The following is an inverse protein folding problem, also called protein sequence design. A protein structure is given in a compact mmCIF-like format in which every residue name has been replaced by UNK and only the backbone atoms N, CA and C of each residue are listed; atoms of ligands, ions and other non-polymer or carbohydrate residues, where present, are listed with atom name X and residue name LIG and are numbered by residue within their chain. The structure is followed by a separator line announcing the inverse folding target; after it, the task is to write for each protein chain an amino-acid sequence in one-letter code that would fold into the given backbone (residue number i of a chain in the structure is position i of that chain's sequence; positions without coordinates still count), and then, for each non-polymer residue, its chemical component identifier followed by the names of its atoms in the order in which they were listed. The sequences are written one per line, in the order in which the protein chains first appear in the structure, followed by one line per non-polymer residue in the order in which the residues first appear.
data_IF_682437680971
#
_entry.id   IF_682437680971
#
_cell.length_a   1.000
_cell.length_b   1.000
_cell.length_c   1.000
_cell.angle_alpha   90.00
_cell.angle_beta   90.00
_cell.angle_gamma   90.00
#
_symmetry.space_group_name_H-M   'P 1'
#
loop_
_entity.id
_entity.type
_entity.pdbx_description
1 polymer ?
#
# COMPACT_ATOMS: atom_id res chain seq x y z
N UNK A 1 -26.79 -0.67 8.28
CA UNK A 1 -26.53 -1.02 10.23
C UNK A 1 -26.12 0.39 10.80
N UNK A 2 -27.09 0.42 11.80
CA UNK A 2 -26.70 1.52 12.97
C UNK A 2 -25.69 1.22 13.81
N UNK A 3 -24.71 2.42 13.89
CA UNK A 3 -23.53 1.82 14.68
C UNK A 3 -23.97 1.25 16.36
N UNK A 4 -25.21 1.40 16.89
CA UNK A 4 -25.41 0.74 17.77
C UNK A 4 -25.52 -1.00 17.74
N UNK A 5 -26.23 -1.08 16.77
CA UNK A 5 -26.85 -2.85 16.62
C UNK A 5 -25.18 -3.59 15.81
N UNK A 6 -24.60 -2.51 15.51
CA UNK A 6 -23.39 -3.07 14.95
C UNK A 6 -22.35 -3.23 16.45
N UNK A 7 -22.10 -2.63 17.35
CA UNK A 7 -21.75 -3.05 18.76
C UNK A 7 -22.71 -3.79 19.09
N UNK A 8 -24.03 -3.99 19.30
CA UNK A 8 -24.93 -4.91 19.82
C UNK A 8 -24.40 -6.51 19.54
N UNK A 9 -24.11 -6.36 18.30
CA UNK A 9 -23.56 -8.04 17.24
C UNK A 9 -22.29 -8.45 17.54
N UNK A 10 -21.31 -6.81 17.91
CA UNK A 10 -19.77 -7.90 18.34
C UNK A 10 -19.98 -7.80 19.55
N UNK A 11 -20.64 -7.52 20.81
CA UNK A 11 -20.74 -7.77 22.01
C UNK A 11 -21.88 -8.92 22.33
N UNK A 12 -22.20 -9.42 21.35
CA UNK A 12 -23.16 -10.77 21.15
C UNK A 12 -21.96 -12.36 21.13
N UNK A 13 -21.24 -11.54 19.74
CA UNK A 13 -19.81 -12.99 19.38
C UNK A 13 -19.25 -12.75 20.31
N UNK A 14 -18.61 -12.10 21.46
CA UNK A 14 -17.61 -12.32 22.35
C UNK A 14 -17.93 -12.83 23.36
N UNK A 15 -17.63 -13.92 23.86
CA UNK A 15 -17.60 -14.76 25.23
C UNK A 15 -17.39 -13.55 26.30
N UNK A 16 -18.34 -13.85 27.56
CA UNK A 16 -18.03 -12.97 28.60
C UNK A 16 -16.65 -12.66 29.09
N UNK A 17 -15.20 -13.76 28.49
CA UNK A 17 -14.10 -13.03 29.15
C UNK A 17 -13.41 -12.60 28.10
N UNK A 18 -14.01 -11.22 27.09
CA UNK A 18 -13.63 -10.69 26.36
C UNK A 18 -14.25 -9.01 26.47
N UNK A 19 -14.18 -8.92 27.52
CA UNK A 19 -14.73 -7.03 28.32
C UNK A 19 -13.67 -6.10 27.40
N UNK A 20 -12.01 -6.59 27.80
CA UNK A 20 -11.10 -5.74 27.86
C UNK A 20 -10.84 -5.93 26.00
N UNK A 21 -11.01 -6.59 25.48
CA UNK A 21 -11.27 -7.19 24.01
C UNK A 21 -11.81 -6.14 23.18
N UNK A 22 -13.49 -6.16 23.74
CA UNK A 22 -14.27 -5.50 23.22
C UNK A 22 -14.31 -4.17 23.14
N UNK A 23 -13.23 -3.62 23.68
CA UNK A 23 -13.05 -1.97 24.06
C UNK A 23 -11.60 -1.82 22.96
N UNK A 24 -11.33 -2.35 22.58
CA UNK A 24 -10.27 -1.66 21.72
C UNK A 24 -10.47 -2.07 20.48
N UNK A 25 -11.62 -3.21 20.33
CA UNK A 25 -11.85 -3.62 18.91
C UNK A 25 -12.85 -2.48 18.73
N UNK A 26 -13.91 -2.80 19.57
CA UNK A 26 -14.47 -1.76 19.11
C UNK A 26 -14.00 0.02 18.91
N UNK A 27 -12.86 0.37 19.57
CA UNK A 27 -11.85 1.47 18.90
C UNK A 27 -11.55 1.55 17.74
N UNK A 28 -10.58 0.68 17.18
CA UNK A 28 -10.63 -0.22 16.25
C UNK A 28 -11.50 -0.11 15.00
N UNK A 29 -13.13 -0.04 15.47
CA UNK A 29 -13.92 -0.52 14.52
C UNK A 29 -14.42 0.84 14.16
N UNK A 30 -14.29 1.48 15.11
CA UNK A 30 -14.87 3.09 15.30
C UNK A 30 -13.81 3.49 14.17
N UNK A 31 -12.91 3.94 14.66
CA UNK A 31 -11.69 4.08 13.23
C UNK A 31 -12.11 4.25 12.25
N UNK A 32 -12.62 2.39 11.77
CA UNK A 32 -13.09 2.34 10.46
C UNK A 32 -13.94 2.87 10.25
N UNK A 33 -15.14 2.95 10.99
CA UNK A 33 -16.32 3.72 10.54
C UNK A 33 -16.14 5.50 10.49
N UNK A 34 -15.43 5.60 11.70
CA UNK A 34 -15.63 7.47 11.38
C UNK A 34 -14.45 7.36 10.02
N UNK A 35 -13.98 6.53 9.26
CA UNK A 35 -13.09 6.86 8.12
C UNK A 35 -14.01 6.87 6.95
N UNK A 36 -15.25 6.16 7.15
CA UNK A 36 -16.62 6.61 6.26
C UNK A 36 -17.50 7.90 6.82
N UNK A 37 -17.62 8.10 7.91
CA UNK A 37 -17.79 9.60 8.18
C UNK A 37 -17.72 10.53 8.70
N UNK A 38 -16.39 10.45 8.54
CA UNK A 38 -15.41 11.67 8.03
C UNK A 38 -15.86 12.37 6.37
N UNK A 39 -16.17 11.70 5.91
CA UNK A 39 -16.56 12.42 4.88
C UNK A 39 -18.20 13.10 4.62
N UNK A 40 -18.96 12.44 5.85
CA UNK A 40 -20.27 13.06 5.72
C UNK A 40 -19.78 14.50 6.94
N UNK A 41 -19.00 14.64 7.21
CA UNK A 41 -18.86 15.92 8.62
C UNK A 41 -17.57 16.85 8.10
N UNK A 42 -17.91 17.79 7.32
CA UNK A 42 -16.71 18.85 6.59
C UNK A 42 -16.04 19.68 7.55
N UNK A 43 -15.86 19.28 9.06
CA UNK A 43 -15.16 20.08 9.67
C UNK A 43 -14.10 18.53 9.89
N UNK A 44 -13.94 17.62 9.50
CA UNK A 44 -13.26 16.49 9.41
C UNK A 44 -12.43 16.21 8.20
N UNK A 45 -13.36 16.27 7.36
CA UNK A 45 -12.78 16.30 5.64
C UNK A 45 -11.74 17.25 5.63
N UNK A 46 -11.54 18.30 6.36
CA UNK A 46 -10.27 18.69 6.55
C UNK A 46 -9.06 17.84 6.75
N UNK A 47 -9.13 17.47 7.85
CA UNK A 47 -7.99 16.23 8.11
C UNK A 47 -7.69 15.61 7.21
N UNK A 48 -8.12 15.06 6.30
CA UNK A 48 -8.16 13.61 5.12
C UNK A 48 -8.24 14.57 3.85
N UNK A 49 -8.51 15.32 3.64
CA UNK A 49 -9.06 16.24 2.07
C UNK A 49 -7.66 16.97 2.01
N UNK A 50 -7.11 16.62 0.85
CA UNK A 50 -6.41 17.39 -0.03
C UNK A 50 -5.71 18.44 0.48
N UNK A 51 -4.33 18.71 1.60
CA UNK A 51 -3.89 19.58 1.45
C UNK A 51 -3.24 19.75 -0.38
N UNK A 52 -3.33 20.86 -0.22
CA UNK A 52 -2.98 21.98 -1.47
C UNK A 52 -1.35 21.13 -1.92
N UNK A 53 -0.99 21.31 -3.47
CA UNK A 53 0.43 20.92 -3.34
C UNK A 53 1.60 21.91 -2.36
N UNK A 54 0.89 22.89 -2.08
CA UNK A 54 1.70 23.85 -1.44
C UNK A 54 2.12 23.58 0.23
N UNK A 55 0.83 22.74 0.76
CA UNK A 55 0.99 22.25 2.19
C UNK A 55 1.61 20.93 2.24
N UNK A 56 1.67 20.22 0.91
CA UNK A 56 2.42 19.05 0.55
C UNK A 56 3.60 18.99 0.88
N UNK A 57 3.78 20.54 0.29
CA UNK A 57 5.56 20.52 -0.33
C UNK A 57 6.54 21.57 1.35
N UNK A 58 5.08 21.64 2.34
CA UNK A 58 5.63 22.03 2.92
C UNK A 58 5.99 21.11 4.19
N UNK A 59 4.82 19.97 4.40
CA UNK A 59 5.49 18.86 5.24
C UNK A 59 6.94 18.13 4.45
N UNK A 60 6.81 18.04 3.08
CA UNK A 60 8.55 17.07 2.58
C UNK A 60 9.09 17.79 2.80
N UNK A 61 9.22 19.23 2.84
CA UNK A 61 10.68 20.41 3.34
C UNK A 61 10.82 20.07 4.35
N UNK A 62 9.61 20.43 5.74
CA UNK A 62 9.77 20.97 6.97
C UNK A 62 9.77 19.02 7.88
N UNK A 63 8.78 18.79 7.57
CA UNK A 63 8.59 17.53 8.54
C UNK A 63 9.38 16.29 8.09
N UNK A 64 9.19 15.92 6.79
CA UNK A 64 10.08 14.41 6.27
C UNK A 64 11.76 15.35 6.07
N UNK A 65 12.07 16.52 5.97
CA UNK A 65 13.58 16.98 5.48
C UNK A 65 14.10 16.65 3.90
N UNK A 66 12.60 16.61 2.93
CA UNK A 66 13.22 15.90 1.83
C UNK A 66 12.74 16.88 0.90
N UNK A 67 13.56 18.03 0.89
CA UNK A 67 13.22 19.20 -0.32
C UNK A 67 12.89 18.93 -1.94
N UNK A 68 13.72 17.48 -1.90
CA UNK A 68 14.21 16.94 -3.33
C UNK A 68 12.50 16.16 -3.72
N UNK A 69 11.71 16.10 -2.97
CA UNK A 69 10.45 15.30 -3.29
C UNK A 69 9.05 16.26 -3.38
N UNK A 70 9.55 17.65 -3.26
CA UNK A 70 8.68 18.91 -3.37
C UNK A 70 8.18 18.34 -4.87
N UNK A 71 6.72 19.47 -5.54
CA UNK A 71 6.56 19.32 -6.79
C UNK A 71 6.07 21.11 -6.82
N UNK A 72 6.63 21.53 -8.33
CA UNK A 72 6.11 22.64 -8.69
C UNK A 72 4.58 22.55 -9.08
N UNK A 73 4.22 23.66 -8.76
CA UNK A 73 2.81 24.03 -9.35
C UNK A 73 2.42 24.08 -10.29
N UNK A 74 2.46 23.17 -11.15
CA UNK A 74 2.37 23.40 -12.94
C UNK A 74 1.37 23.04 -13.38
N UNK A 75 1.49 23.28 -14.74
CA UNK A 75 -0.33 22.79 -15.94
C UNK A 75 0.28 20.96 -15.96
N UNK A 76 1.32 20.55 -15.18
CA UNK A 76 1.59 18.75 -15.83
C UNK A 76 0.65 17.92 -14.28
N UNK A 77 -0.46 18.68 -13.95
CA UNK A 77 -1.38 18.16 -12.76
C UNK A 77 -2.59 18.32 -13.58
N UNK A 78 -3.09 17.03 -13.91
CA UNK A 78 -4.25 17.18 -14.72
C UNK A 78 -5.42 16.30 -13.78
N UNK A 79 -6.22 16.50 -12.86
CA UNK A 79 -7.49 16.08 -12.00
C UNK A 79 -8.43 14.85 -12.77
N UNK A 80 -8.37 13.81 -12.44
CA UNK A 80 -9.28 12.58 -13.19
C UNK A 80 -10.42 12.19 -12.66
N UNK A 81 -11.35 11.70 -13.08
CA UNK A 81 -12.28 10.92 -12.66
C UNK A 81 -12.44 9.73 -13.19
N UNK A 82 -12.93 8.52 -12.84
CA UNK A 82 -13.17 7.39 -13.61
C UNK A 82 -13.89 6.16 -12.42
N UNK A 83 -14.51 5.13 -12.83
CA UNK A 83 -15.75 4.40 -12.19
C UNK A 83 -15.54 3.17 -11.88
N UNK A 84 -15.75 2.81 -10.96
CA UNK A 84 -15.45 1.38 -10.93
C UNK A 84 -16.71 0.48 -11.34
N UNK A 85 -16.23 -1.03 -11.57
CA UNK A 85 -16.93 -2.12 -12.10
C UNK A 85 -18.99 -2.44 -11.04
N UNK A 86 -18.69 -1.16 -9.93
CA UNK A 86 -19.51 -1.30 -9.00
C UNK A 86 -20.19 -0.01 -8.58
N UNK A 87 -19.90 1.01 -9.68
CA UNK A 87 -20.45 2.07 -9.95
C UNK A 87 -20.02 3.22 -9.27
N UNK A 88 -18.90 2.83 -8.39
CA UNK A 88 -18.15 3.82 -7.26
C UNK A 88 -17.15 4.80 -8.26
N UNK A 89 -17.35 6.55 -8.13
CA UNK A 89 -16.82 7.43 -8.87
C UNK A 89 -15.70 7.49 -7.89
N UNK A 90 -14.25 7.39 -8.73
CA UNK A 90 -12.68 7.38 -8.03
C UNK A 90 -12.57 8.90 -8.53
N UNK A 91 -11.78 9.69 -7.42
CA UNK A 91 -11.25 10.92 -7.88
C UNK A 91 -9.70 10.36 -8.08
N UNK A 92 -8.96 11.00 -8.76
CA UNK A 92 -7.90 10.80 -9.31
C UNK A 92 -7.08 12.02 -9.67
N UNK A 93 -5.42 11.83 -10.32
CA UNK A 93 -4.69 13.17 -10.64
C UNK A 93 -3.87 12.35 -11.66
N UNK A 94 -3.19 12.79 -12.52
CA UNK A 94 -2.38 12.38 -13.49
C UNK A 94 -1.35 13.79 -13.64
N UNK A 95 0.34 12.97 -13.01
CA UNK A 95 1.30 14.13 -13.65
C UNK A 95 1.73 13.64 -14.91
N UNK A 96 2.07 14.08 -16.01
CA UNK A 96 2.71 13.97 -16.79
C UNK A 96 3.99 14.77 -16.97
N UNK A 97 5.01 13.78 -17.43
CA UNK A 97 6.26 13.91 -17.06
C UNK A 97 6.44 14.35 -18.59
N UNK A 98 6.10 13.45 -19.29
CA UNK A 98 6.45 13.89 -21.14
C UNK A 98 4.99 12.97 -21.45
N UNK A 99 4.55 13.63 -22.51
CA UNK A 99 3.35 13.71 -23.17
C UNK A 99 3.67 12.53 -24.30
N UNK A 100 4.71 12.25 -24.76
CA UNK A 100 5.66 11.13 -25.59
C UNK A 100 5.40 9.92 -24.86
N UNK A 101 5.52 9.82 -23.15
CA UNK A 101 5.98 8.84 -22.69
C UNK A 101 4.88 7.81 -22.64
N UNK A 102 5.63 6.42 -22.97
CA UNK A 102 4.77 5.09 -22.53
C UNK A 102 4.91 4.61 -21.56
N UNK A 103 5.02 5.03 -20.32
CA UNK A 103 5.88 4.76 -18.81
C UNK A 103 4.75 5.04 -17.88
N UNK A 104 4.23 4.43 -17.04
CA UNK A 104 3.29 4.93 -15.85
C UNK A 104 3.81 4.32 -14.80
N UNK A 105 3.53 5.12 -13.59
CA UNK A 105 3.63 4.40 -12.23
C UNK A 105 1.84 4.41 -11.97
N UNK A 106 0.98 3.88 -11.31
CA UNK A 106 -0.01 3.80 -10.60
C UNK A 106 0.94 3.49 -8.78
N UNK A 107 0.59 4.78 -8.42
CA UNK A 107 0.22 4.71 -7.10
C UNK A 107 -0.48 5.12 -5.79
N UNK A 108 -0.51 3.71 -4.86
CA UNK A 108 -1.56 3.72 -4.36
C UNK A 108 -1.07 3.74 -2.82
N UNK A 109 -2.16 4.95 -1.56
CA UNK A 109 -2.17 5.18 -0.77
C UNK A 109 -2.41 4.24 0.39
N UNK A 110 -1.73 4.12 1.79
CA UNK A 110 -2.46 3.27 2.97
C UNK A 110 -3.55 3.64 3.33
N UNK A 111 -4.28 3.36 4.24
CA UNK A 111 -5.08 3.25 4.75
C UNK A 111 -5.37 4.86 5.41
N UNK A 112 -6.78 5.20 5.66
CA UNK A 112 -6.58 7.08 5.67
C UNK A 112 -5.41 7.98 5.13
N UNK A 113 -5.05 7.56 4.31
CA UNK A 113 -4.24 8.59 3.09
C UNK A 113 -5.23 8.96 1.90
N UNK A 114 -3.99 9.60 0.91
CA UNK A 114 -5.24 10.15 -0.08
C UNK A 114 -3.65 10.05 -1.29
N UNK A 115 -4.39 10.34 -2.60
CA UNK A 115 -4.12 10.58 -3.56
C UNK A 115 -2.43 11.26 -3.74
N UNK A 116 -2.61 12.69 -2.72
CA UNK A 116 -0.96 13.63 -3.23
C UNK A 116 0.07 12.60 -2.10
N UNK A 117 -0.32 11.76 -1.10
CA UNK A 117 0.39 10.93 -0.33
C UNK A 117 1.34 10.26 -1.06
N UNK A 118 0.67 9.51 -2.63
CA UNK A 118 1.05 8.39 -3.32
C UNK A 118 1.57 9.36 -4.56
N UNK A 119 1.48 10.47 -4.99
CA UNK A 119 2.30 11.29 -6.26
C UNK A 119 3.34 11.60 -5.20
N UNK A 120 3.52 12.08 -4.18
CA UNK A 120 5.02 12.31 -3.59
C UNK A 120 5.32 11.15 -3.25
N UNK A 121 5.56 9.77 -3.13
CA UNK A 121 6.06 8.17 -3.42
C UNK A 121 6.30 8.07 -4.35
N UNK A 122 5.30 8.28 -5.67
CA UNK A 122 5.93 7.92 -6.68
C UNK A 122 6.84 9.17 -7.27
N UNK A 123 7.27 10.01 -7.17
CA UNK A 123 8.18 11.23 -7.61
C UNK A 123 9.45 11.24 -8.11
N UNK A 124 10.06 9.87 -7.28
CA UNK A 124 11.96 9.30 -7.67
C UNK A 124 11.31 8.64 -9.47
N UNK A 125 10.49 8.36 -9.72
CA UNK A 125 9.79 7.31 -10.93
C UNK A 125 9.87 8.77 -12.24
N UNK A 126 9.77 9.34 -11.69
CA UNK A 126 9.94 11.09 -13.03
C UNK A 126 10.98 11.00 -13.53
N UNK A 127 12.33 10.63 -12.89
CA UNK A 127 13.60 10.46 -13.20
C UNK A 127 13.94 9.54 -14.50
N UNK A 128 12.95 8.46 -14.35
CA UNK A 128 12.77 7.12 -15.07
C UNK A 128 12.04 7.87 -16.54
N UNK A 129 11.87 9.05 -16.56
CA UNK A 129 10.88 9.44 -18.13
C UNK A 129 9.55 8.47 -17.50
N UNK A 130 8.61 8.14 -16.33
CA UNK A 130 7.27 7.89 -16.01
C UNK A 130 6.35 9.08 -15.87
N UNK A 131 5.24 9.04 -16.13
CA UNK A 131 4.29 9.44 -15.65
C UNK A 131 3.70 9.00 -14.97
N UNK A 132 2.61 9.53 -14.32
CA UNK A 132 1.92 9.41 -12.52
C UNK A 132 0.55 9.11 -12.80
N UNK A 133 0.12 7.98 -11.97
CA UNK A 133 -1.21 8.38 -11.50
C UNK A 133 -1.55 8.11 -10.69
N UNK A 134 -2.35 8.82 -10.09
CA UNK A 134 -2.49 8.69 -8.29
C UNK A 134 -4.14 8.88 -8.24
N UNK A 135 -4.82 8.13 -7.32
CA UNK A 135 -6.07 8.37 -6.36
C UNK A 135 -6.13 8.18 -5.20
N UNK A 136 -7.69 8.63 -5.31
CA UNK A 136 -8.23 8.12 -3.60
C UNK A 136 -8.83 6.53 -3.79
N UNK A 137 -8.22 5.97 -2.88
CA UNK A 137 -9.18 4.97 -3.05
C UNK A 137 -10.97 5.87 -2.39
N UNK A 138 -12.00 4.44 -2.95
CA UNK A 138 -13.38 5.10 -1.61
C UNK A 138 -13.33 4.56 -0.87
N UNK A 139 -14.13 5.31 -0.11
CA UNK A 139 -14.29 6.36 1.28
C UNK A 139 -12.65 7.42 1.68
N UNK A 140 -11.93 7.35 0.85
CA UNK A 140 -11.29 8.64 0.80
C UNK A 140 -10.83 9.73 0.42
N UNK A 141 -10.46 10.71 0.56
CA UNK A 141 -10.12 11.74 -0.18
C UNK A 141 -11.21 12.40 -0.66
N UNK A 142 -11.40 12.54 -2.13
CA UNK A 142 -12.37 12.98 -3.31
C UNK A 142 -13.56 11.71 -4.08
N UNK A 143 -13.22 10.90 -3.66
CA UNK A 143 -13.80 9.34 -3.88
C UNK A 143 -14.88 9.13 -3.61
N UNK A 144 -15.85 8.23 -3.90
CA UNK A 144 -17.02 8.63 -3.56
C UNK A 144 -17.28 7.66 -2.22
N UNK A 145 -18.00 7.25 -1.09
CA UNK A 145 -18.64 6.99 -0.04
C UNK A 145 -19.64 5.75 -0.16
N UNK A 146 -18.74 4.75 0.05
CA UNK A 146 -19.39 3.38 0.49
C UNK A 146 -20.06 3.16 2.10
N UNK A 147 -20.80 2.21 2.18
CA UNK A 147 -20.94 1.87 3.43
C UNK A 147 -20.36 1.26 4.41
N UNK A 148 -19.35 0.74 3.54
CA UNK A 148 -18.16 0.10 4.37
C UNK A 148 -16.96 -0.20 3.64
N UNK A 149 -15.71 -0.14 5.00
CA UNK A 149 -14.35 0.29 4.46
C UNK A 149 -13.60 -1.32 4.32
N UNK A 150 -13.44 -1.72 3.39
CA UNK A 150 -12.47 -3.56 3.68
C UNK A 150 -11.61 -3.63 3.99
N UNK A 151 -10.09 -2.70 3.76
CA UNK A 151 -8.86 -2.67 4.07
C UNK A 151 -8.65 -3.40 3.03
N UNK A 152 -8.83 -3.87 1.53
CA UNK A 152 -8.52 -3.93 0.66
C UNK A 152 -9.22 -4.76 -0.59
N UNK A 153 -10.31 -5.54 -0.26
CA UNK A 153 -11.31 -6.09 -0.35
C UNK A 153 -11.67 -5.26 -1.65
N UNK A 154 -13.31 -4.72 -1.02
CA UNK A 154 -13.69 -3.83 -2.06
C UNK A 154 -12.46 -2.71 -2.95
N UNK A 155 -11.71 -2.16 -1.85
CA UNK A 155 -10.70 -1.40 -2.63
C UNK A 155 -9.57 -1.65 -4.10
N UNK A 156 -9.50 -2.87 -4.04
CA UNK A 156 -9.44 -3.78 -5.06
C UNK A 156 -9.98 -3.17 -6.32
N UNK A 157 -11.29 -3.24 -6.63
CA UNK A 157 -11.88 -2.77 -7.38
C UNK A 157 -11.23 -1.62 -8.25
N UNK A 158 -10.99 -0.54 -6.87
CA UNK A 158 -10.44 0.58 -7.67
C UNK A 158 -9.20 0.84 -8.21
N UNK A 159 -8.34 0.10 -8.11
CA UNK A 159 -7.03 -0.07 -8.85
C UNK A 159 -7.38 -0.68 -10.07
N UNK A 160 -7.58 -1.80 -10.09
CA UNK A 160 -8.45 -2.57 -11.54
C UNK A 160 -9.33 -1.47 -12.26
N UNK A 161 -10.29 -0.28 -11.60
CA UNK A 161 -10.52 0.58 -12.53
C UNK A 161 -9.68 1.85 -12.66
N UNK A 162 -8.46 1.91 -12.03
CA UNK A 162 -7.52 2.46 -12.38
C UNK A 162 -6.43 2.15 -13.21
N UNK A 163 -6.21 1.24 -13.59
CA UNK A 163 -5.59 0.59 -14.70
C UNK A 163 -6.49 0.50 -15.83
N UNK A 164 -7.37 0.22 -15.85
CA UNK A 164 -8.23 0.06 -17.19
C UNK A 164 -8.46 1.43 -17.82
N UNK A 165 -8.71 2.69 -17.08
CA UNK A 165 -9.15 3.66 -16.74
C UNK A 165 -7.50 4.39 -17.62
N UNK A 166 -6.04 4.10 -17.01
CA UNK A 166 -4.97 4.11 -17.76
C UNK A 166 -4.82 3.77 -18.93
N UNK A 167 -5.26 2.27 -18.96
CA UNK A 167 -5.11 1.36 -20.34
C UNK A 167 -5.75 2.44 -21.06
N UNK A 168 -7.05 2.18 -21.50
CA UNK A 168 -8.05 3.05 -22.28
C UNK A 168 -7.77 4.23 -22.73
N UNK A 169 -7.08 5.15 -22.08
CA UNK A 169 -6.87 6.68 -22.40
C UNK A 169 -5.59 7.05 -22.84
N UNK A 170 -4.99 6.48 -21.97
CA UNK A 170 -3.11 6.74 -22.21
C UNK A 170 -2.05 5.95 -23.21
N UNK A 171 -2.66 4.41 -23.21
CA UNK A 171 -2.36 3.25 -23.86
C UNK A 171 -0.42 2.81 -23.66
N UNK A 172 -0.65 2.93 -22.26
CA UNK A 172 1.33 2.70 -21.70
C UNK A 172 1.36 1.32 -22.25
N UNK A 173 2.43 0.89 -22.43
CA UNK A 173 3.25 -0.05 -22.74
C UNK A 173 4.38 -0.46 -21.54
N UNK A 174 4.25 0.26 -20.63
CA UNK A 174 4.74 -0.10 -19.13
C UNK A 174 3.77 0.04 -18.15
N UNK A 175 3.23 -0.56 -17.32
CA UNK A 175 2.96 0.27 -15.87
C UNK A 175 3.93 -0.23 -14.35
N UNK A 176 4.21 0.40 -14.05
CA UNK A 176 4.72 -0.09 -12.53
C UNK A 176 3.61 0.15 -11.36
N UNK A 177 3.61 -0.52 -10.52
CA UNK A 177 2.49 -0.48 -9.45
C UNK A 177 3.05 0.28 -8.12
N UNK A 178 2.78 1.13 -7.70
CA UNK A 178 3.58 1.50 -6.06
C UNK A 178 2.94 1.65 -4.93
N UNK A 179 2.58 0.68 -4.03
CA UNK A 179 1.73 0.38 -2.76
C UNK A 179 1.99 0.30 -1.38
N UNK A 180 1.79 1.44 -0.68
CA UNK A 180 2.00 1.30 0.68
C UNK A 180 0.99 0.96 1.49
N UNK A 181 0.82 0.11 2.34
CA UNK A 181 0.51 -0.87 3.78
C UNK A 181 -0.76 -1.01 2.86
N UNK A 182 -2.51 -0.99 2.86
CA UNK A 182 -3.43 -0.70 2.21
C UNK A 182 -3.53 -0.81 1.04
N UNK A 183 -2.64 -0.32 0.07
CA UNK A 183 -2.24 -0.07 -1.08
C UNK A 183 -1.37 -1.11 -1.19
N UNK A 184 0.06 -1.75 -0.68
CA UNK A 184 0.36 -2.98 -1.04
C UNK A 184 -0.19 -4.19 -0.46
N UNK A 185 -1.11 -4.22 0.27
CA UNK A 185 -1.70 -5.75 0.10
C UNK A 185 -2.76 -5.00 -0.82
N UNK A 186 -3.16 -4.85 -1.62
CA UNK A 186 -4.13 -4.83 -2.89
C UNK A 186 -3.12 -4.96 -4.10
N UNK A 187 -1.89 -4.55 -4.45
CA UNK A 187 -1.39 -5.05 -5.38
C UNK A 187 -0.90 -6.33 -5.15
N UNK A 188 -0.23 -7.11 -3.84
CA UNK A 188 -0.17 -8.07 -3.30
C UNK A 188 -1.78 -9.36 -3.95
N UNK A 189 -2.67 -8.84 -3.44
CA UNK A 189 -4.01 -9.43 -3.70
C UNK A 189 -4.18 -9.35 -5.75
N UNK A 190 -4.14 -8.58 -6.04
CA UNK A 190 -4.48 -8.40 -7.59
C UNK A 190 -3.27 -9.55 -8.09
N UNK A 191 -2.19 -9.63 -7.88
CA UNK A 191 -1.53 -10.53 -8.39
C UNK A 191 -1.56 -12.13 -7.95
N UNK A 192 -2.73 -12.63 -7.14
CA UNK A 192 -3.08 -13.85 -7.07
C UNK A 192 -4.56 -14.27 -7.25
N UNK A 193 -5.09 -12.72 -7.25
CA UNK A 193 -6.95 -12.75 -8.10
C UNK A 193 -6.63 -12.82 -9.12
N UNK A 194 -5.71 -11.69 -10.03
CA UNK A 194 -5.91 -11.31 -11.31
C UNK A 194 -4.92 -11.21 -11.92
N UNK A 195 -4.07 -12.72 -12.43
CA UNK A 195 -3.26 -12.42 -12.94
C UNK A 195 -3.37 -12.54 -14.64
N UNK A 196 -4.05 -12.68 -15.19
CA UNK A 196 -4.35 -12.26 -17.06
C UNK A 196 -4.60 -10.93 -16.96
N UNK A 197 -5.78 -10.58 -16.02
CA UNK A 197 -5.93 -9.17 -16.19
C UNK A 197 -4.33 -8.33 -16.11
N UNK A 198 -3.93 -8.30 -15.03
CA UNK A 198 -2.30 -7.53 -14.63
C UNK A 198 -1.30 -7.78 -16.52
N UNK A 199 -1.46 -9.00 -16.67
CA UNK A 199 -0.73 -9.33 -17.78
C UNK A 199 -0.86 -8.37 -19.21
N UNK A 200 -2.48 -8.56 -19.85
CA UNK A 200 -3.05 -7.94 -20.72
C UNK A 200 -3.18 -6.22 -20.43
N UNK A 201 -3.04 -5.93 -19.07
CA UNK A 201 -3.17 -4.14 -18.78
C UNK A 201 -1.03 -4.22 -18.82
N UNK A 202 -0.28 -4.80 -19.00
CA UNK A 202 0.82 -4.31 -19.75
C UNK A 202 1.44 -3.98 -18.05
N UNK A 203 0.99 -4.41 -16.66
CA UNK A 203 1.58 -4.34 -15.51
C UNK A 203 2.58 -5.11 -15.76
N UNK A 204 4.36 -4.42 -15.23
CA UNK A 204 5.43 -5.24 -15.60
C UNK A 204 6.47 -5.16 -14.16
N UNK A 205 5.82 -4.59 -13.03
CA UNK A 205 6.36 -4.83 -11.94
C UNK A 205 5.90 -3.70 -10.48
N UNK A 206 6.22 -4.10 -9.41
CA UNK A 206 5.56 -3.79 -8.28
C UNK A 206 6.42 -3.44 -7.30
N UNK A 207 6.01 -2.35 -5.94
CA UNK A 207 6.77 -2.38 -5.25
C UNK A 207 5.79 -2.14 -4.16
N UNK A 208 6.12 -2.79 -3.36
CA UNK A 208 5.17 -3.04 -1.82
C UNK A 208 5.86 -2.89 -0.63
N UNK A 209 5.31 -1.45 -0.26
CA UNK A 209 5.76 -1.34 1.05
C UNK A 209 4.87 -1.68 2.39
N UNK A 210 5.20 -2.28 3.26
CA UNK A 210 4.69 -2.51 4.87
C UNK A 210 2.92 -3.36 4.15
N UNK A 211 2.96 -3.99 3.73
CA UNK A 211 2.05 -4.70 3.18
C UNK A 211 1.68 -5.90 4.68
N UNK A 212 0.88 -6.30 4.41
CA UNK A 212 0.07 -7.28 5.56
C UNK A 212 -0.47 -8.82 4.38
N UNK A 213 -0.60 -9.67 4.56
CA UNK A 213 -0.97 -11.06 4.37
C UNK A 213 -2.30 -11.24 4.59
N UNK A 214 -3.03 -11.05 5.44
CA UNK A 214 -4.30 -11.26 5.41
C UNK A 214 -4.71 -10.03 6.73
N UNK A 215 -6.36 -9.96 6.44
CA UNK A 215 -6.72 -9.32 7.59
C UNK A 215 -6.67 -9.64 8.93
N UNK A 216 -6.73 -10.73 8.97
CA UNK A 216 -6.63 -11.56 10.56
C UNK A 216 -5.18 -11.28 11.30
N UNK A 217 -4.01 -11.27 10.56
CA UNK A 217 -2.62 -11.17 10.51
C UNK A 217 -2.59 -9.35 10.93
N UNK A 218 -3.23 -8.80 10.46
CA UNK A 218 -3.53 -7.04 10.01
C UNK A 218 -3.94 -7.05 11.60
N UNK A 219 -4.83 -7.71 12.24
CA UNK A 219 -5.96 -6.96 13.46
C UNK A 219 -5.48 -7.77 14.68
N UNK A 220 -4.72 -8.95 14.24
CA UNK A 220 -3.82 -9.79 15.14
C UNK A 220 -2.64 -8.54 15.80
N UNK A 221 -1.20 -7.75 14.55
CA UNK A 221 -0.97 -7.38 14.62
C UNK A 221 -1.20 -5.74 15.83
N UNK A 222 -2.29 -5.37 15.19
CA UNK A 222 -3.20 -4.14 16.01
C UNK A 222 -3.66 -4.33 17.13
N UNK A 223 -3.97 -5.34 16.99
CA UNK A 223 -4.47 -5.78 19.05
C UNK A 223 -3.63 -5.89 19.85
N UNK A 224 -2.48 -6.91 19.85
CA UNK A 224 -1.34 -7.20 20.10
C UNK A 224 0.15 -5.97 20.32
N UNK A 225 -0.45 -4.79 19.54
CA UNK A 225 0.25 -3.56 20.14
C UNK A 225 -0.21 -2.63 20.99
N UNK A 226 -1.66 -3.20 21.49
CA UNK A 226 -2.08 -1.72 22.23
C UNK A 226 -2.65 -2.45 23.14
N UNK A 227 -3.18 -3.88 23.22
CA UNK A 227 -3.19 -4.69 24.52
C UNK A 227 -2.23 -5.39 24.81
N UNK A 228 -1.73 -4.77 26.12
CA UNK A 228 -0.37 -5.58 27.01
C UNK A 228 -0.98 -6.93 27.29
N UNK A 229 0.09 -8.15 26.80
CA UNK A 229 -0.06 -9.21 26.95
C UNK A 229 -1.17 -10.03 28.57
N UNK A 230 -1.87 -10.09 28.26
CA UNK A 230 -2.63 -11.06 28.82
C UNK A 230 -3.10 -12.10 28.69
N UNK A 231 -3.14 -12.81 27.55
CA UNK A 231 -3.60 -14.06 26.82
C UNK A 231 -2.57 -14.42 26.15
N UNK A 232 -2.83 -15.63 25.87
CA UNK A 232 -1.99 -16.85 25.42
C UNK A 232 -2.58 -16.76 23.78
N UNK A 233 -1.33 -17.28 22.54
CA UNK A 233 -1.84 -16.69 21.29
C UNK A 233 -2.87 -18.03 20.77
N UNK A 234 -3.31 -18.94 21.27
CA UNK A 234 -4.70 -19.37 20.92
C UNK A 234 -5.73 -18.89 21.50
N UNK A 235 -5.83 -18.30 22.32
CA UNK A 235 -6.64 -17.16 22.64
C UNK A 235 -6.99 -16.25 21.75
N UNK A 236 -5.72 -15.45 21.37
CA UNK A 236 -5.59 -14.54 21.18
C UNK A 236 -6.51 -14.56 19.05
N UNK A 237 -5.79 -16.00 18.66
CA UNK A 237 -6.39 -16.19 17.18
C UNK A 237 -8.00 -16.79 17.36
N UNK A 238 -8.48 -17.00 18.61
CA UNK A 238 -9.99 -17.19 18.77
C UNK A 238 -10.79 -16.18 18.61
N UNK A 239 -9.85 -15.01 19.51
CA UNK A 239 -11.02 -13.73 19.55
C UNK A 239 -10.65 -12.74 17.84
N UNK A 240 -9.93 -13.00 17.38
CA UNK A 240 -9.87 -12.68 16.03
C UNK A 240 -10.59 -13.11 15.17
N UNK A 241 -10.93 -14.74 14.96
CA UNK A 241 -11.75 -15.50 14.38
C UNK A 241 -13.21 -15.05 14.90
N UNK A 242 -13.38 -14.72 16.50
CA UNK A 242 -14.80 -14.32 16.32
C UNK A 242 -15.45 -13.43 15.94
N UNK A 243 -14.37 -12.12 16.09
CA UNK A 243 -14.70 -11.11 15.06
C UNK A 243 -14.97 -10.84 13.71
N UNK A 244 -13.84 -11.52 13.74
CA UNK A 244 -14.37 -11.69 11.68
C UNK A 244 -15.56 -12.25 11.30
N UNK A 245 -15.66 -13.61 11.72
CA UNK A 245 -16.87 -13.92 11.62
C UNK A 245 -18.58 -13.23 12.37
N UNK A 246 -18.30 -12.28 13.51
CA UNK A 246 -19.59 -11.35 13.21
C UNK A 246 -18.98 -10.14 12.45
N UNK A 247 -18.22 -9.87 11.77
CA UNK A 247 -18.02 -9.03 10.25
C UNK A 247 -18.68 -9.72 9.47
N UNK A 248 -18.76 -10.88 9.24
CA UNK A 248 -19.05 -11.48 7.57
C UNK A 248 -20.60 -11.61 8.29
N UNK A 249 -21.21 -11.58 9.75
CA UNK A 249 -22.58 -11.88 9.33
C UNK A 249 -23.36 -10.37 9.18
N UNK A 250 -22.45 -9.31 9.70
CA UNK A 250 -22.87 -7.92 9.68
C UNK A 250 -22.82 -6.99 8.91
N UNK A 251 -22.09 -7.68 7.54
CA UNK A 251 -21.24 -6.89 6.54
C UNK A 251 -21.95 -7.87 5.06
N UNK A 252 -22.31 -9.02 5.16
CA UNK A 252 -22.43 -10.22 4.11
C UNK A 252 -21.18 -10.25 3.20
N UNK A 253 -19.80 -10.28 3.76
CA UNK A 253 -18.81 -10.20 2.84
C UNK A 253 -18.06 -11.27 3.32
N UNK A 254 -17.59 -12.87 2.87
CA UNK A 254 -16.40 -13.50 3.27
C UNK A 254 -15.34 -12.33 3.49
N UNK A 255 -14.53 -12.64 4.89
CA UNK A 255 -13.15 -11.69 5.26
C UNK A 255 -12.04 -12.98 4.84
N UNK A 256 -12.33 -13.90 4.90
CA UNK A 256 -11.56 -14.85 4.69
C UNK A 256 -10.75 -14.61 2.96
N UNK A 257 -11.24 -14.56 2.15
CA UNK A 257 -11.04 -14.34 0.53
C UNK A 257 -9.62 -13.14 0.44
N UNK A 258 -9.52 -12.41 1.65
CA UNK A 258 -8.70 -11.49 2.01
C UNK A 258 -7.36 -12.20 2.38
N UNK A 259 -7.43 -13.48 2.78
CA UNK A 259 -6.32 -14.20 2.84
C UNK A 259 -5.17 -14.71 1.85
N UNK A 260 -4.45 -13.96 1.49
CA UNK A 260 -3.51 -14.36 0.54
C UNK A 260 -2.15 -15.26 0.85
N UNK A 261 -2.10 -15.54 2.04
CA UNK A 261 -1.32 -16.47 2.04
C UNK A 261 -2.29 -18.29 2.42
N UNK A 262 -3.55 -18.45 2.45
CA UNK A 262 -4.24 -19.27 2.03
C UNK A 262 -4.37 -19.22 0.55
N UNK A 263 -4.45 -18.59 -0.64
CA UNK A 263 -4.23 -18.53 -1.86
C UNK A 263 -2.92 -19.07 -2.23
N UNK A 264 -2.26 -19.52 -1.81
CA UNK A 264 -0.44 -20.17 -2.13
C UNK A 264 -0.47 -21.01 -1.15
N UNK A 265 -0.67 -21.54 0.29
CA UNK A 265 -0.48 -22.34 0.99
C UNK A 265 -2.04 -23.50 0.51
N UNK A 266 -2.82 -22.97 0.36
CA UNK A 266 -3.81 -24.00 1.18
C UNK A 266 -4.54 -24.29 -0.45
N UNK A 267 -4.91 -23.13 -1.30
CA UNK A 267 -5.07 -23.11 -2.90
C UNK A 267 -4.01 -23.24 -4.00
N UNK A 268 -2.92 -23.48 -3.92
CA UNK A 268 -1.42 -23.44 -4.58
C UNK A 268 -1.77 -22.43 -5.88
N UNK A 269 -2.36 -21.46 -5.70
CA UNK A 269 -2.50 -20.30 -6.62
C UNK A 269 -1.10 -20.03 -6.87
N UNK A 270 -0.80 -19.83 -8.77
CA UNK A 270 0.24 -18.89 -8.99
C UNK A 270 0.26 -17.61 -9.16
N UNK A 271 0.57 -16.83 -8.60
CA UNK A 271 0.72 -15.75 -8.97
C UNK A 271 1.42 -15.26 -10.27
N UNK A 272 0.92 -14.44 -10.76
CA UNK A 272 1.10 -13.33 -11.96
C UNK A 272 2.51 -13.31 -11.84
N UNK A 273 3.31 -13.75 -12.82
CA UNK A 273 4.52 -13.45 -13.43
C UNK A 273 5.26 -11.60 -13.58
N UNK A 274 4.89 -10.97 -11.97
CA UNK A 274 5.52 -9.63 -12.06
C UNK A 274 6.04 -9.54 -10.93
N UNK A 275 7.70 -9.63 -11.10
CA UNK A 275 8.48 -8.69 -9.98
C UNK A 275 7.59 -8.29 -9.09
N UNK A 276 8.26 -8.53 -7.67
CA UNK A 276 7.48 -6.95 -6.59
C UNK A 276 9.09 -7.07 -5.83
N UNK A 277 9.38 -5.83 -5.46
CA UNK A 277 10.57 -5.28 -4.74
C UNK A 277 9.36 -5.10 -3.33
N UNK A 278 9.50 -6.20 -2.21
CA UNK A 278 8.94 -6.31 -0.76
C UNK A 278 9.58 -4.93 -0.40
N UNK A 279 9.05 -4.20 0.75
CA UNK A 279 9.91 -3.54 1.67
C UNK A 279 9.47 -3.05 3.25
N UNK A 280 9.68 -3.67 4.21
CA UNK A 280 8.91 -3.46 5.34
C UNK A 280 9.83 -2.71 6.58
N UNK A 281 9.51 -2.19 7.83
CA UNK A 281 10.34 -1.57 8.82
C UNK A 281 9.94 -2.57 9.69
N UNK A 282 11.22 -3.21 10.74
CA UNK A 282 11.19 -4.08 11.41
C UNK A 282 10.12 -4.02 12.83
N UNK A 283 10.45 -2.06 12.71
CA UNK A 283 9.43 -1.95 14.23
C UNK A 283 8.43 -1.18 13.54
N UNK A 284 7.97 -1.52 12.30
CA UNK A 284 6.52 -1.20 12.30
C UNK A 284 5.52 -1.87 13.32
N UNK A 285 5.02 -1.00 13.96
CA UNK A 285 3.49 -1.11 15.15
C UNK A 285 2.15 -1.78 14.26
N UNK A 286 1.85 -1.58 13.16
CA UNK A 286 0.64 -1.39 12.25
C UNK A 286 0.17 -2.79 11.39
N UNK A 287 1.31 -3.53 10.89
CA UNK A 287 1.54 -4.05 9.84
C UNK A 287 2.68 -5.09 10.75
N UNK A 288 3.08 -6.54 9.72
CA UNK A 288 4.02 -7.44 10.26
C UNK A 288 5.51 -7.34 9.40
N UNK A 289 6.71 -7.28 9.28
CA UNK A 289 7.54 -7.64 8.49
C UNK A 289 7.69 -9.05 8.37
N UNK A 290 6.93 -10.04 9.36
CA UNK A 290 6.69 -11.25 8.72
C UNK A 290 5.92 -11.96 8.05
N UNK A 291 4.91 -10.89 8.23
CA UNK A 291 3.81 -10.90 6.78
C UNK A 291 4.13 -10.93 5.33
N UNK A 292 5.49 -9.75 4.81
CA UNK A 292 5.87 -9.41 3.97
C UNK A 292 7.11 -10.26 3.65
N UNK A 293 7.86 -10.86 4.45
CA UNK A 293 8.84 -11.98 4.45
C UNK A 293 8.42 -13.49 4.42
N UNK A 294 7.04 -13.68 4.58
CA UNK A 294 5.81 -15.07 4.33
C UNK A 294 5.13 -14.89 2.27
N UNK A 295 4.98 -13.67 1.88
CA UNK A 295 4.52 -13.06 0.71
C UNK A 295 5.66 -13.01 0.06
N UNK A 296 6.75 -12.79 0.11
CA UNK A 296 7.94 -12.90 -0.11
C UNK A 296 8.49 -14.35 -0.82
N UNK A 297 8.44 -15.06 0.75
CA UNK A 297 9.02 -16.52 0.65
C UNK A 297 7.68 -17.45 -0.49
N UNK A 298 6.54 -17.55 -0.25
CA UNK A 298 5.35 -17.86 -1.13
C UNK A 298 5.56 -17.77 -2.79
N UNK A 299 6.34 -16.67 -3.16
CA UNK A 299 6.20 -16.34 -4.14
C UNK A 299 7.84 -16.34 -5.02
N UNK A 300 9.23 -16.44 -4.24
CA UNK A 300 10.49 -17.19 -4.44
C UNK A 300 10.59 -18.54 -5.26
N UNK A 301 9.32 -19.23 -4.96
CA UNK A 301 8.90 -20.87 -5.15
C UNK A 301 8.32 -20.52 -6.74
N UNK A 302 8.32 -19.29 -7.09
CA UNK A 302 7.64 -19.70 -8.66
C UNK A 302 8.40 -17.77 -9.31
N UNK A 303 8.70 -16.83 -8.71
CA UNK A 303 9.25 -16.02 -9.50
C UNK A 303 10.31 -15.23 -8.77
N UNK A 304 11.57 -15.49 -9.83
CA UNK A 304 12.90 -15.18 -9.75
C UNK A 304 13.54 -14.41 -8.79
N UNK A 305 12.65 -13.48 -9.50
CA UNK A 305 13.23 -11.72 -10.07
C UNK A 305 12.33 -10.89 -8.50
N UNK A 306 12.12 -11.46 -7.71
CA UNK A 306 11.41 -10.91 -6.58
C UNK A 306 12.35 -10.03 -5.58
N UNK A 307 12.53 -9.34 -4.72
CA UNK A 307 13.68 -8.96 -3.90
C UNK A 307 12.39 -8.32 -2.66
N UNK A 308 13.42 -8.48 -1.40
CA UNK A 308 13.20 -8.24 -0.25
C UNK A 308 14.11 -7.42 0.38
N UNK A 309 13.53 -6.13 0.82
CA UNK A 309 14.15 -5.79 1.91
C UNK A 309 13.79 -5.00 3.18
N UNK A 310 14.34 -5.34 4.09
CA UNK A 310 14.08 -5.14 5.67
C UNK A 310 14.88 -3.86 5.92
N UNK A 311 14.50 -2.73 6.73
CA UNK A 311 14.94 -1.71 7.31
C UNK A 311 14.70 -2.13 8.92
N UNK A 312 15.57 -2.01 9.20
CA UNK A 312 15.64 -2.08 11.08
C UNK A 312 15.16 -0.60 11.39
N UNK A 313 14.70 -0.98 12.49
CA UNK A 313 14.16 0.17 13.16
C UNK A 313 13.04 1.03 13.03
N UNK A 314 12.88 1.01 11.38
CA UNK A 314 12.08 1.83 11.03
C UNK A 314 10.59 1.37 11.25
N UNK A 315 9.86 2.19 11.10
CA UNK A 315 8.39 2.22 10.83
C UNK A 315 7.45 1.91 9.79
N UNK A 316 6.41 2.13 10.06
CA UNK A 316 5.23 2.01 8.89
C UNK A 316 5.52 2.91 7.58
N UNK A 317 5.61 2.68 6.93
CA UNK A 317 5.48 3.24 5.52
C UNK A 317 6.67 4.53 5.51
N UNK A 318 7.63 4.43 5.99
CA UNK A 318 8.44 4.88 6.62
C UNK A 318 9.78 5.53 5.81
N UNK A 319 10.00 4.68 4.80
CA UNK A 319 11.18 4.06 3.87
C UNK A 319 11.78 5.53 2.83
N UNK A 320 10.99 6.20 2.55
CA UNK A 320 11.26 7.60 2.00
C UNK A 320 11.91 8.95 3.23
N UNK A 321 11.23 8.34 3.79
CA UNK A 321 11.88 9.44 5.05
C UNK A 321 12.97 9.45 5.96
N UNK A 322 12.71 8.07 6.03
CA UNK A 322 13.96 7.47 7.24
C UNK A 322 15.63 7.07 6.24
N UNK A 323 15.34 6.56 4.91
CA UNK A 323 16.35 5.76 4.08
C UNK A 323 15.64 6.28 2.51
N UNK A 324 15.94 7.24 2.77
CA UNK A 324 15.75 7.76 1.18
C UNK A 324 16.55 7.67 -0.14
N UNK A 325 17.78 7.80 0.31
CA UNK A 325 18.86 7.28 -0.59
C UNK A 325 18.68 5.76 -1.07
N UNK A 326 18.88 4.81 -0.36
CA UNK A 326 18.94 3.78 -0.26
C UNK A 326 17.63 3.07 -0.78
N UNK A 327 16.43 4.06 -0.18
CA UNK A 327 15.23 3.40 -0.96
C UNK A 327 15.19 4.01 -2.22
N UNK A 328 15.58 5.17 -2.74
CA UNK A 328 15.26 5.18 -4.14
C UNK A 328 16.02 4.51 -5.34
N UNK A 329 17.26 3.98 -4.27
CA UNK A 329 18.32 3.64 -5.45
C UNK A 329 17.77 2.21 -5.02
N UNK A 330 17.20 1.74 -4.67
CA UNK A 330 16.64 0.06 -4.48
C UNK A 330 15.57 0.15 -5.88
N UNK A 331 14.97 1.10 -5.66
CA UNK A 331 13.52 1.12 -6.53
C UNK A 331 14.16 1.39 -7.90
N UNK A 332 14.92 2.39 -8.17
CA UNK A 332 15.29 2.53 -9.84
C UNK A 332 16.04 1.42 -10.26
N UNK A 333 17.08 0.75 -9.61
CA UNK A 333 17.54 -0.54 -9.89
C UNK A 333 17.22 -1.49 -9.53
N UNK A 334 16.00 -1.76 -9.08
CA UNK A 334 14.65 -3.19 -9.41
C UNK A 334 14.20 -2.82 -10.78
N UNK A 335 13.81 -1.39 -10.70
CA UNK A 335 12.95 -1.43 -12.27
C UNK A 335 13.73 -1.43 -13.29
N UNK A 336 15.24 -1.16 -13.40
CA UNK A 336 16.36 -1.34 -14.15
C UNK A 336 16.49 -2.60 -14.67
N UNK A 337 15.77 -3.71 -13.62
CA UNK A 337 16.44 -5.05 -13.64
C UNK A 337 15.17 -5.57 -15.05
N UNK A 338 14.19 -5.00 -14.78
CA UNK A 338 12.87 -5.41 -15.45
C UNK A 338 12.80 -4.64 -16.86
N UNK A 339 13.42 -3.76 -16.89
CA UNK A 339 12.67 -2.55 -17.98
C UNK A 339 14.41 -2.45 -18.94
N UNK A 340 15.29 -2.60 -18.29
CA UNK A 340 16.65 -3.05 -18.59
C UNK A 340 17.34 -1.61 -19.57
N UNK A 341 17.26 -0.15 -18.76
CA UNK A 341 17.75 0.99 -19.48
C UNK A 341 18.37 1.42 -18.23
N UNK A 342 20.03 0.88 -18.45
CA UNK A 342 20.93 0.94 -17.85
C UNK A 342 21.54 3.07 -17.94
N UNK A 343 20.97 3.40 -18.75
CA UNK A 343 21.46 4.77 -19.22
C UNK A 343 20.89 5.84 -18.38
N UNK A 344 19.82 5.43 -18.59
CA UNK A 344 18.53 6.37 -18.05
C UNK A 344 18.39 6.09 -16.81
N UNK A 345 18.43 4.93 -16.07
CA UNK A 345 19.16 5.05 -14.26
C UNK A 345 20.14 5.22 -14.17
N UNK A 346 21.23 5.44 -14.54
CA UNK A 346 22.26 5.69 -14.34
C UNK A 346 22.70 7.69 -14.06
N UNK A 347 21.82 8.34 -14.97
CA UNK A 347 21.32 9.67 -15.55
C UNK A 347 20.20 10.09 -14.50
N UNK A 348 19.43 9.31 -14.04
CA UNK A 348 18.38 9.66 -13.43
C UNK A 348 19.00 9.36 -11.40
N UNK A 349 20.24 8.24 -11.69
CA UNK A 349 20.67 8.30 -9.89
C UNK A 349 21.44 9.45 -10.04
N UNK A 350 22.46 9.74 -10.88
CA UNK A 350 23.13 10.89 -10.73
C UNK A 350 22.68 12.46 -11.05
N UNK A 351 21.27 12.36 -11.14
CA UNK A 351 20.49 13.75 -11.12
C UNK A 351 19.89 13.84 -9.90
N UNK A 352 19.84 12.30 -8.82
CA UNK A 352 19.48 12.53 -7.92
C UNK A 352 20.28 12.94 -6.75
N UNK A 353 21.20 12.87 -7.08
CA UNK A 353 22.53 13.00 -6.04
C UNK A 353 22.82 11.82 -5.40
N UNK A 354 22.58 10.58 -5.73
CA UNK A 354 22.30 9.40 -5.21
C UNK A 354 23.69 8.35 -5.27
N UNK A 355 24.06 8.43 -6.24
CA UNK A 355 25.67 7.67 -6.43
C UNK A 355 26.96 7.48 -5.60
N UNK A 356 27.13 8.90 -5.30
CA UNK A 356 28.07 8.80 -4.41
C UNK A 356 27.95 8.61 -2.59
N UNK A 357 26.19 8.07 -2.28
CA UNK A 357 26.18 7.83 -1.11
C UNK A 357 25.47 6.33 -0.91
N UNK A 358 25.39 5.83 -1.84
CA UNK A 358 25.40 4.11 -1.56
C UNK A 358 26.51 3.26 -2.18
N UNK A 359 26.79 2.28 -1.74
CA UNK A 359 28.20 1.53 -2.03
C UNK A 359 27.08 -0.03 -2.16
N UNK A 360 27.21 -0.08 -3.52
CA UNK A 360 26.56 -1.37 -3.71
C UNK A 360 26.75 -2.62 -3.24
N UNK A 361 27.74 -2.98 -2.54
CA UNK A 361 28.15 -4.11 -2.51
C UNK A 361 29.30 -4.40 -1.05
N UNK A 362 28.79 -3.18 -0.56
CA UNK A 362 29.45 -3.11 1.29
C UNK A 362 28.09 -2.55 1.66
N UNK A 363 27.43 -3.27 2.71
CA UNK A 363 25.98 -2.53 3.82
C UNK A 363 27.82 -2.24 5.03
N UNK A 364 28.02 -0.80 4.98
CA UNK A 364 28.88 -0.37 5.75
C UNK A 364 27.82 -0.26 6.92
N UNK A 365 28.06 -1.03 8.08
CA UNK A 365 27.38 -0.85 8.86
C UNK A 365 27.58 0.32 9.98
N UNK A 366 28.50 1.09 9.44
CA UNK A 366 28.65 2.11 10.20
C UNK A 366 27.83 3.52 9.40
N UNK A 367 27.37 3.39 8.60
CA UNK A 367 25.83 3.68 8.12
C UNK A 367 24.47 3.76 8.85
N UNK A 368 24.28 3.22 9.80
CA UNK A 368 23.30 3.27 10.18
C UNK A 368 22.20 2.53 9.82
N UNK A 369 22.43 1.77 8.63
CA UNK A 369 21.46 1.01 7.92
C UNK A 369 21.80 -0.84 8.06
N UNK A 370 21.29 -0.69 9.04
CA UNK A 370 21.13 -2.60 9.05
C UNK A 370 19.96 -3.22 8.38
N UNK A 371 20.25 -3.22 7.08
CA UNK A 371 19.08 -3.46 5.86
C UNK A 371 19.54 -5.05 6.29
N UNK A 372 18.09 -5.92 5.94
CA UNK A 372 18.58 -7.21 5.81
C UNK A 372 18.28 -7.31 4.06
N UNK A 373 18.96 -7.76 3.09
CA UNK A 373 18.76 -7.82 2.26
C UNK A 373 18.91 -9.64 2.03
N UNK A 374 17.53 -10.01 0.93
CA UNK A 374 17.67 -11.77 0.59
C UNK A 374 17.58 -11.50 -0.86
N UNK A 375 18.76 -11.86 -1.16
CA UNK A 375 18.83 -12.05 -3.12
C UNK A 375 19.10 -13.76 -3.13
N UNK A 376 18.04 -14.61 -3.64
CA UNK A 376 18.33 -15.88 -4.39
C UNK A 376 19.36 -15.31 -5.85
N UNK A 377 20.44 -15.90 -5.05
CA UNK A 377 21.55 -15.85 -6.54
C UNK A 377 20.91 -17.12 -7.62
#
# INVERSE_FOLDING_TARGET
MKSKERRKILRKAGDKNFKALDKSFIEFYTLLEKSVFFRKNKKRKYIYMNPEISKMNKIMKLYFKKPQLTFEIDDNIAPIRFETEDGVVISGLKYITDPNSKKWIISCHWFTGHKYWSLYWAKPFIELGYNILVFDFRNHGESDSTDLITLGLLESKDLVAAIKYLTDNEKPQTIGLLGMSMGAYIINYLTVTQQEFLKKHKVKFAISESAYGSIETLLSKIYRSRIKRFFNKKMDNKIISDILKSQEKATLYDWTEMNIFDKYEKENVKPAQIPILFIHGNNDRYTSSSDTTRLFINRSRTIKNDELLIYNFSGHCTSLKEHYNQTVYRWLKFENKIINDDDVTKKALEKLGIVDKIIENNFNESLEISTFYFKEE
#
